data_IF_288212561091
#
_entry.id   IF_288212561091
#
_cell.length_a   1.000
_cell.length_b   1.000
_cell.length_c   1.000
_cell.angle_alpha   90.00
_cell.angle_beta   90.00
_cell.angle_gamma   90.00
#
_symmetry.space_group_name_H-M   'P 1'
#
loop_
_entity.id
_entity.type
_entity.pdbx_description
1 polymer ?
#
# COMPACT_ATOMS: atom_id res chain seq x y z
N UNK A 1 10.69 8.20 -13.48
CA UNK A 1 10.58 8.03 -12.02
C UNK A 1 11.97 8.81 -11.61
N UNK A 2 11.58 9.12 -10.22
CA UNK A 2 12.06 9.31 -9.50
C UNK A 2 13.13 9.17 -8.05
N UNK A 3 12.82 8.02 -7.60
CA UNK A 3 12.87 6.49 -6.82
C UNK A 3 13.56 5.54 -7.73
N UNK A 4 14.74 4.73 -6.64
CA UNK A 4 14.75 3.62 -7.41
C UNK A 4 15.58 2.54 -6.25
N UNK A 5 15.83 1.48 -6.47
CA UNK A 5 16.06 0.32 -5.29
C UNK A 5 17.20 -0.45 -6.24
N UNK A 6 18.53 -0.74 -4.97
CA UNK A 6 19.35 -1.40 -5.45
C UNK A 6 19.73 -2.70 -5.52
N UNK A 7 18.35 -3.68 -4.97
CA UNK A 7 18.28 -5.04 -5.07
C UNK A 7 16.80 -5.32 -5.00
N UNK A 8 16.17 -6.45 -5.87
CA UNK A 8 14.95 -6.79 -5.79
C UNK A 8 14.49 -7.21 -3.98
N UNK A 9 15.04 -7.89 -3.46
CA UNK A 9 14.55 -7.81 -2.15
C UNK A 9 14.80 -6.46 -1.38
N UNK A 10 15.53 -5.51 -1.52
CA UNK A 10 15.19 -4.25 -0.79
C UNK A 10 13.76 -3.56 -0.75
N UNK A 11 13.28 -3.12 0.14
CA UNK A 11 12.25 -2.45 0.43
C UNK A 11 12.48 -1.07 0.38
N UNK A 12 13.82 -0.42 0.36
CA UNK A 12 13.90 0.83 0.29
C UNK A 12 14.05 1.85 -1.09
N UNK A 13 13.45 2.42 -1.19
CA UNK A 13 13.51 3.42 -2.09
C UNK A 13 13.89 5.20 -1.91
N UNK A 14 14.92 5.41 -2.84
CA UNK A 14 16.01 5.96 -2.86
C UNK A 14 15.59 7.04 -3.79
N UNK A 15 15.89 8.60 -3.47
CA UNK A 15 16.06 9.41 -4.84
C UNK A 15 17.01 9.42 -5.63
N UNK A 16 16.68 9.22 -6.96
CA UNK A 16 18.18 9.23 -7.55
C UNK A 16 18.91 10.64 -7.85
N UNK A 17 19.81 10.98 -7.22
CA UNK A 17 20.75 11.18 -7.38
C UNK A 17 22.30 10.79 -7.38
N UNK A 18 22.84 12.22 -8.01
CA UNK A 18 24.60 11.21 -8.31
C UNK A 18 25.26 10.37 -7.34
N UNK A 19 25.41 11.41 -6.68
CA UNK A 19 26.34 11.24 -5.49
C UNK A 19 25.90 10.21 -4.25
N UNK A 20 24.98 9.74 -4.34
CA UNK A 20 24.51 8.55 -3.72
C UNK A 20 24.10 7.70 -4.15
N UNK A 21 23.91 7.76 -5.34
CA UNK A 21 23.69 6.32 -6.50
C UNK A 21 25.36 5.85 -6.54
N UNK A 22 26.66 6.85 -6.65
CA UNK A 22 27.89 6.29 -6.70
C UNK A 22 28.36 5.64 -5.45
N UNK A 23 27.86 6.12 -4.57
CA UNK A 23 28.31 5.62 -3.07
C UNK A 23 27.66 4.47 -3.06
N UNK A 24 26.24 4.26 -2.91
CA UNK A 24 26.07 3.28 -2.70
C UNK A 24 26.40 2.15 -3.15
N UNK A 25 26.56 2.34 -4.70
CA UNK A 25 27.04 0.83 -5.93
C UNK A 25 28.56 1.04 -5.71
N UNK A 26 29.21 2.10 -5.57
CA UNK A 26 30.71 2.41 -5.63
C UNK A 26 31.24 2.13 -7.37
N UNK A 27 30.20 2.76 -8.12
CA UNK A 27 30.63 2.27 -9.30
C UNK A 27 30.85 0.87 -9.94
N UNK A 28 30.79 0.07 -9.57
CA UNK A 28 30.64 -1.46 -10.03
C UNK A 28 29.38 -1.92 -10.41
N UNK A 29 29.21 -3.33 -11.26
CA UNK A 29 28.57 -3.94 -11.96
C UNK A 29 28.15 -4.70 -10.49
N UNK A 30 26.07 -4.37 -10.84
CA UNK A 30 25.77 -4.57 -12.14
C UNK A 30 25.03 -2.91 -12.59
N UNK A 31 25.05 -2.21 -11.00
CA UNK A 31 24.49 -0.57 -11.12
C UNK A 31 25.55 0.45 -12.61
N UNK A 32 26.57 -0.18 -12.60
CA UNK A 32 27.67 0.28 -14.21
C UNK A 32 27.64 -0.65 -14.45
N UNK A 33 27.69 -0.76 -16.03
CA UNK A 33 27.37 -1.77 -17.06
C UNK A 33 28.02 -1.17 -18.18
N UNK A 34 29.14 -1.34 -18.86
CA UNK A 34 29.63 -0.81 -19.75
C UNK A 34 29.54 -1.61 -21.29
N UNK A 35 28.72 -1.07 -22.65
CA UNK A 35 28.33 -1.80 -23.22
C UNK A 35 29.35 -2.17 -24.23
N UNK A 36 29.43 -3.40 -25.04
CA UNK A 36 30.64 -3.55 -26.26
C UNK A 36 31.06 -2.57 -26.94
N UNK A 37 30.11 -1.61 -26.82
CA UNK A 37 30.33 -0.31 -27.85
C UNK A 37 31.33 0.81 -26.91
N UNK A 38 31.80 0.91 -25.18
CA UNK A 38 32.28 1.54 -24.77
C UNK A 38 31.05 2.35 -23.85
N UNK A 39 29.78 1.97 -24.39
CA UNK A 39 28.86 2.91 -23.72
C UNK A 39 28.56 2.69 -22.13
N UNK A 40 28.86 3.26 -21.00
CA UNK A 40 28.51 3.36 -19.81
C UNK A 40 26.97 3.76 -20.20
N UNK A 41 26.50 2.47 -19.30
CA UNK A 41 24.81 2.57 -18.77
C UNK A 41 24.97 2.12 -16.85
N UNK A 42 23.57 2.91 -16.85
CA UNK A 42 23.05 2.89 -15.27
C UNK A 42 22.46 2.36 -14.71
N UNK A 43 22.25 1.55 -13.85
CA UNK A 43 20.92 0.58 -13.75
C UNK A 43 20.65 0.47 -12.26
N UNK A 44 19.73 0.22 -12.03
CA UNK A 44 18.87 0.18 -10.52
C UNK A 44 17.43 -0.94 -10.56
N UNK A 45 17.05 -0.77 -9.49
CA UNK A 45 15.76 -1.93 -9.75
C UNK A 45 14.20 -1.03 -9.20
N UNK A 46 13.56 -1.01 -10.04
CA UNK A 46 11.97 -0.39 -9.54
C UNK A 46 11.56 -0.89 -8.43
N UNK A 47 10.96 0.39 -7.11
CA UNK A 47 10.57 -0.22 -6.08
C UNK A 47 9.14 -0.39 -6.02
N UNK A 48 8.82 -0.46 -7.10
CA UNK A 48 6.92 -0.72 -7.10
C UNK A 48 6.95 -2.07 -7.51
N UNK A 49 7.63 -2.53 -8.87
CA UNK A 49 7.51 -3.96 -9.76
C UNK A 49 8.89 -4.71 -9.64
N UNK A 50 9.83 -4.19 -9.26
CA UNK A 50 11.25 -5.46 -9.25
C UNK A 50 11.65 -4.97 -10.48
N UNK A 51 11.32 -4.52 -11.56
CA UNK A 51 11.57 -4.79 -13.12
C UNK A 51 13.44 -3.13 -12.74
N UNK A 52 14.31 -4.01 -13.91
CA UNK A 52 15.23 -3.37 -14.38
C UNK A 52 14.69 -1.89 -14.53
N UNK A 53 15.60 -0.76 -14.44
CA UNK A 53 15.44 0.21 -14.88
C UNK A 53 17.02 1.22 -14.81
N UNK A 54 17.18 1.84 -16.01
CA UNK A 54 17.65 2.58 -16.15
C UNK A 54 18.07 3.99 -16.12
N UNK A 55 18.78 4.23 -15.59
CA UNK A 55 19.35 5.67 -15.14
C UNK A 55 19.40 6.51 -16.04
N UNK A 56 18.35 7.62 -16.20
CA UNK A 56 19.38 8.77 -17.31
C UNK A 56 19.35 9.80 -16.75
N UNK A 57 20.42 10.50 -17.29
CA UNK A 57 20.90 12.07 -16.98
C UNK A 57 21.60 12.09 -15.81
N UNK A 58 22.38 10.67 -15.60
CA UNK A 58 23.17 10.75 -14.08
C UNK A 58 24.37 12.07 -14.10
N UNK A 59 24.88 11.78 -15.25
CA UNK A 59 26.33 12.94 -15.47
C UNK A 59 25.61 13.67 -16.36
N UNK A 60 25.03 13.69 -17.45
CA UNK A 60 24.71 14.49 -18.74
C UNK A 60 23.16 14.57 -18.97
N UNK A 61 22.52 15.41 -18.50
CA UNK A 61 21.38 15.82 -18.22
C UNK A 61 20.73 15.97 -19.86
N UNK A 62 19.70 15.26 -20.30
CA UNK A 62 18.91 15.42 -21.67
C UNK A 62 18.20 16.67 -21.59
N UNK A 63 18.60 17.36 -22.98
CA UNK A 63 17.67 18.70 -23.10
C UNK A 63 16.33 18.39 -22.42
N UNK A 64 16.01 19.66 -22.34
CA UNK A 64 14.64 20.21 -21.55
C UNK A 64 14.06 18.72 -20.22
N UNK A 65 15.46 18.54 -19.26
CA UNK A 65 14.68 17.23 -18.45
C UNK A 65 16.29 18.38 -17.17
N UNK A 66 15.49 18.62 -16.12
CA UNK A 66 15.46 19.15 -14.90
C UNK A 66 16.82 18.38 -13.70
N UNK A 67 16.31 16.85 -13.65
CA UNK A 67 17.21 16.37 -12.96
C UNK A 67 17.30 14.74 -13.57
N UNK A 68 17.94 14.19 -12.90
CA UNK A 68 18.16 12.64 -13.25
C UNK A 68 16.75 11.91 -12.79
N UNK A 69 16.48 10.43 -13.85
CA UNK A 69 15.30 10.15 -13.85
C UNK A 69 15.61 8.46 -14.27
N UNK A 70 14.78 7.56 -13.60
CA UNK A 70 14.86 6.23 -13.70
C UNK A 70 13.75 6.14 -15.04
N UNK A 71 13.98 5.53 -16.15
CA UNK A 71 13.32 4.69 -16.89
C UNK A 71 13.41 2.99 -17.15
N UNK A 72 12.28 2.63 -17.07
CA UNK A 72 11.93 0.99 -17.25
C UNK A 72 12.81 0.56 -18.06
N UNK A 73 13.43 -0.36 -17.84
CA UNK A 73 14.82 -1.42 -19.18
C UNK A 73 13.39 -2.30 -19.60
N UNK A 74 13.30 -3.04 -20.61
CA UNK A 74 12.70 -4.05 -21.29
C UNK A 74 13.40 -4.99 -21.00
N UNK A 75 14.78 -5.20 -20.71
CA UNK A 75 15.09 -6.75 -20.62
C UNK A 75 15.71 -6.58 -19.65
N UNK A 76 16.21 -8.14 -19.10
CA UNK A 76 16.74 -8.19 -17.96
C UNK A 76 18.45 -7.67 -17.75
N UNK A 77 18.67 -7.08 -16.59
CA UNK A 77 19.97 -7.41 -16.43
C UNK A 77 20.38 -8.17 -15.43
N UNK A 78 21.94 -8.73 -15.81
CA UNK A 78 22.00 -9.55 -15.29
C UNK A 78 22.58 -9.62 -13.71
N UNK A 79 22.85 -10.37 -13.10
CA UNK A 79 23.07 -10.21 -11.41
C UNK A 79 22.35 -9.00 -10.52
N UNK A 80 21.19 -8.38 -11.58
CA UNK A 80 20.40 -7.60 -11.25
C UNK A 80 19.17 -7.65 -11.13
N UNK A 81 18.47 -7.60 -11.95
CA UNK A 81 16.83 -7.68 -11.80
C UNK A 81 16.66 -8.72 -13.58
N UNK A 82 15.27 -9.54 -13.19
CA UNK A 82 14.95 -10.07 -14.20
C UNK A 82 13.81 -9.18 -14.66
N UNK A 83 13.49 -9.06 -16.19
CA UNK A 83 12.09 -8.13 -16.92
C UNK A 83 11.08 -9.61 -16.73
N UNK A 84 9.78 -8.62 -16.34
CA UNK A 84 8.34 -8.68 -15.81
C UNK A 84 7.85 -7.98 -16.43
N UNK A 85 6.96 -8.36 -17.69
CA UNK A 85 6.34 -7.43 -18.76
C UNK A 85 4.78 -7.06 -17.77
N UNK A 86 4.36 -8.31 -16.55
CA UNK A 86 2.79 -7.95 -16.44
C UNK A 86 3.14 -6.94 -15.62
N UNK A 87 3.70 -7.07 -14.56
CA UNK A 87 4.79 -5.90 -13.84
C UNK A 87 5.28 -4.64 -14.45
N UNK A 88 5.57 -4.58 -15.19
CA UNK A 88 5.75 -3.84 -15.50
C UNK A 88 4.84 -2.27 -16.36
N UNK A 89 3.96 -3.23 -17.21
CA UNK A 89 2.25 -2.44 -17.56
C UNK A 89 1.71 -1.68 -16.84
N UNK A 90 1.81 -2.85 -15.31
CA UNK A 90 0.94 -2.26 -14.44
C UNK A 90 1.76 -1.60 -13.05
N UNK A 91 2.98 -1.20 -13.60
CA UNK A 91 3.78 -0.16 -12.81
C UNK A 91 3.23 1.31 -12.68
N UNK A 92 2.92 2.18 -12.10
CA UNK A 92 2.59 3.52 -11.87
C UNK A 92 3.15 4.22 -12.54
N UNK A 93 4.93 4.01 -11.66
CA UNK A 93 5.84 4.90 -12.68
C UNK A 93 6.19 4.27 -14.11
N UNK A 94 5.51 3.40 -14.68
CA UNK A 94 6.00 3.43 -16.18
C UNK A 94 4.27 3.77 -16.49
N UNK A 95 3.44 3.62 -16.28
CA UNK A 95 1.81 3.73 -17.19
C UNK A 95 1.05 4.21 -16.09
N UNK A 96 1.20 5.28 -14.70
CA UNK A 96 0.31 5.72 -14.09
C UNK A 96 -1.01 5.55 -14.50
N UNK A 97 -2.40 5.02 -14.01
CA UNK A 97 -3.51 4.89 -14.78
C UNK A 97 -4.74 4.61 -13.91
N UNK A 98 -5.58 4.72 -13.70
CA UNK A 98 -6.66 4.51 -12.96
C UNK A 98 -7.01 2.82 -13.04
N UNK A 99 -6.78 2.11 -11.94
CA UNK A 99 -7.06 0.79 -11.95
C UNK A 99 -8.53 0.68 -11.60
N UNK A 100 -8.96 -0.24 -12.37
CA UNK A 100 -10.69 -0.50 -11.49
C UNK A 100 -10.82 -1.66 -10.22
N UNK A 101 -11.22 -1.73 -9.34
CA UNK A 101 -11.00 -2.25 -8.27
C UNK A 101 -11.13 -3.93 -8.58
N UNK A 102 -11.77 -4.41 -9.44
CA UNK A 102 -12.19 -5.96 -9.66
C UNK A 102 -11.11 -6.03 -10.93
N UNK A 103 -10.28 -4.90 -11.30
CA UNK A 103 -8.90 -5.58 -12.57
C UNK A 103 -8.17 -6.63 -11.29
N UNK A 104 -7.65 -7.99 -12.15
CA UNK A 104 -6.30 -8.32 -11.57
C UNK A 104 -5.50 -8.91 -12.90
N UNK A 105 -4.35 -9.52 -11.92
CA UNK A 105 -2.88 -9.83 -12.87
C UNK A 105 -3.57 -11.21 -12.84
N UNK A 106 -2.97 -12.03 -14.17
CA UNK A 106 -3.29 -13.00 -13.97
C UNK A 106 -2.63 -14.14 -13.57
N UNK A 107 -1.50 -14.17 -12.86
CA UNK A 107 -1.00 -15.16 -11.69
C UNK A 107 -0.40 -14.38 -10.54
N UNK A 108 -0.15 -16.00 -9.86
CA UNK A 108 0.30 -15.23 -8.00
C UNK A 108 1.48 -15.40 -8.01
N UNK A 109 2.70 -15.13 -9.49
CA UNK A 109 4.18 -14.68 -9.74
C UNK A 109 4.45 -13.78 -9.31
N UNK A 110 5.58 -13.76 -9.45
CA UNK A 110 6.27 -12.30 -9.44
C UNK A 110 5.78 -11.20 -8.13
N UNK A 111 5.68 -10.15 -8.70
CA UNK A 111 5.23 -9.14 -7.67
C UNK A 111 3.82 -9.75 -6.29
N UNK A 112 3.02 -10.48 -7.05
CA UNK A 112 2.09 -10.66 -6.21
C UNK A 112 2.26 -11.33 -5.14
N UNK A 113 3.30 -12.46 -5.27
CA UNK A 113 3.86 -13.34 -4.64
C UNK A 113 4.70 -12.55 -3.56
N UNK A 114 5.13 -11.42 -3.71
CA UNK A 114 6.33 -10.81 -2.61
C UNK A 114 5.31 -10.62 -2.03
N UNK A 115 4.57 -9.68 -2.44
CA UNK A 115 2.91 -9.10 -1.53
C UNK A 115 2.13 -9.59 -0.85
N UNK A 116 2.00 -11.02 -1.01
CA UNK A 116 1.78 -12.00 0.12
C UNK A 116 2.44 -12.42 1.20
N UNK A 117 3.73 -12.62 0.68
CA UNK A 117 5.02 -12.48 2.01
C UNK A 117 5.18 -11.71 2.73
N UNK A 118 5.28 -10.53 1.82
CA UNK A 118 5.68 -9.30 2.99
C UNK A 118 4.16 -9.10 4.04
N UNK A 119 3.01 -9.17 3.38
CA UNK A 119 1.60 -9.02 4.37
C UNK A 119 1.35 -10.45 5.42
N UNK A 120 2.27 -11.92 5.15
CA UNK A 120 2.57 -12.47 6.23
C UNK A 120 3.23 -12.38 6.74
N UNK A 121 4.55 -11.22 6.78
CA UNK A 121 5.36 -11.00 7.63
C UNK A 121 5.11 -10.23 8.35
N UNK A 122 4.47 -8.90 8.27
CA UNK A 122 4.29 -8.20 8.56
C UNK A 122 2.97 -7.23 8.83
N UNK A 123 2.32 -8.22 8.80
CA UNK A 123 0.82 -8.15 8.91
C UNK A 123 0.25 -6.69 9.93
N UNK A 124 1.32 -6.93 11.79
CA UNK A 124 1.22 -6.39 12.37
C UNK A 124 1.56 -5.05 12.10
N UNK A 125 2.45 -4.60 11.08
CA UNK A 125 3.06 -3.56 10.51
C UNK A 125 1.76 -2.54 10.17
N UNK A 126 1.53 -3.68 9.21
CA UNK A 126 -0.10 -2.89 7.94
C UNK A 126 -0.83 -2.59 9.13
N UNK A 127 -1.28 -3.46 10.34
CA UNK A 127 -2.76 -3.06 11.20
C UNK A 127 -2.30 -1.80 11.88
N UNK A 128 -0.36 -1.38 12.03
CA UNK A 128 -0.21 -0.77 13.15
C UNK A 128 -0.65 0.54 12.09
N UNK A 129 -0.14 0.71 10.86
CA UNK A 129 -0.06 2.12 10.20
C UNK A 129 -1.45 1.86 9.80
N UNK A 130 -2.45 1.39 9.55
CA UNK A 130 -3.98 1.74 9.42
C UNK A 130 -4.48 2.31 10.60
N UNK A 131 -4.49 1.93 11.76
CA UNK A 131 -4.76 2.04 13.12
C UNK A 131 -4.33 3.78 13.46
N UNK A 132 -2.97 4.12 12.64
CA UNK A 132 -2.74 5.58 13.00
C UNK A 132 -3.50 6.40 11.45
N UNK A 133 -3.82 5.94 10.25
CA UNK A 133 -3.73 6.70 9.03
C UNK A 133 -5.53 6.93 9.23
N UNK A 134 -5.93 5.53 9.25
CA UNK A 134 -7.30 6.05 9.54
C UNK A 134 -8.28 6.22 10.43
N UNK A 135 -7.90 6.71 11.36
CA UNK A 135 -8.67 7.64 12.84
C UNK A 135 -9.74 5.91 12.97
N UNK A 136 -9.22 5.10 13.24
CA UNK A 136 -9.88 4.10 13.66
C UNK A 136 -8.81 2.62 13.97
N UNK A 137 -9.41 2.38 15.34
CA UNK A 137 -8.71 1.48 15.78
C UNK A 137 -9.04 0.07 15.50
N UNK A 138 -8.30 -0.64 14.55
CA UNK A 138 -8.77 -1.58 13.96
C UNK A 138 -8.30 -2.72 14.83
N UNK A 139 -9.53 -3.26 15.26
CA UNK A 139 -9.33 -4.02 16.33
C UNK A 139 -8.61 -5.79 16.04
N UNK A 140 -8.19 -6.62 16.69
CA UNK A 140 -7.72 -8.26 15.80
C UNK A 140 -8.61 -8.34 14.82
N UNK A 141 -9.99 -8.61 15.53
CA UNK A 141 -10.94 -9.18 14.93
C UNK A 141 -11.28 -8.49 13.96
N UNK A 142 -11.58 -7.50 13.40
CA UNK A 142 -11.70 -6.51 12.31
C UNK A 142 -10.40 -6.63 11.60
N UNK A 143 -9.28 -6.60 12.13
CA UNK A 143 -7.88 -7.01 11.07
C UNK A 143 -8.19 -8.50 10.58
N UNK A 144 -8.23 -10.01 10.80
CA UNK A 144 -9.01 -10.87 10.69
C UNK A 144 -9.65 -10.92 9.48
N UNK A 145 -11.07 -10.57 9.60
CA UNK A 145 -12.22 -10.44 8.69
C UNK A 145 -11.87 -9.65 7.79
N UNK A 146 -10.87 -8.54 7.65
CA UNK A 146 -10.57 -7.81 6.30
C UNK A 146 -9.25 -8.76 5.89
N UNK A 147 -8.56 -9.27 6.23
CA UNK A 147 -7.61 -10.32 5.73
C UNK A 147 -8.46 -11.66 5.18
N UNK A 148 -9.45 -12.08 5.50
CA UNK A 148 -9.79 -12.94 4.74
C UNK A 148 -11.06 -12.34 3.43
N UNK A 149 -11.35 -11.52 3.94
CA UNK A 149 -12.31 -10.64 2.84
C UNK A 149 -10.99 -10.24 1.38
N UNK A 150 -9.73 -9.82 1.97
CA UNK A 150 -8.54 -9.39 0.92
C UNK A 150 -8.44 -10.65 0.16
N UNK A 151 -8.31 -11.90 1.20
CA UNK A 151 -7.92 -12.68 0.06
C UNK A 151 -9.32 -13.64 -0.43
N UNK A 152 -10.37 -13.69 -0.10
CA UNK A 152 -11.80 -14.14 -1.01
C UNK A 152 -11.38 -13.04 -2.47
N UNK A 153 -10.98 -11.79 -2.23
CA UNK A 153 -11.23 -11.03 -3.20
C UNK A 153 -10.03 -11.55 -4.22
N UNK A 154 -8.84 -11.62 -3.67
CA UNK A 154 -7.37 -12.11 -3.98
C UNK A 154 -7.03 -10.50 -4.14
N UNK A 155 -6.83 -9.53 -3.28
CA UNK A 155 -7.06 -8.65 -3.14
C UNK A 155 -5.15 -8.18 -3.99
N UNK A 156 -4.38 -9.45 -3.57
CA UNK A 156 -2.93 -9.50 -3.58
C UNK A 156 -3.00 -9.52 -5.33
N UNK A 157 -3.47 -9.27 -6.06
CA UNK A 157 -3.69 -9.83 -7.70
C UNK A 157 -4.02 -8.03 -8.27
N UNK A 158 -4.64 -7.78 -7.66
CA UNK A 158 -5.15 -6.14 -7.60
C UNK A 158 -4.27 -5.79 -8.66
N UNK A 159 -4.64 -4.67 -9.41
CA UNK A 159 -3.74 -4.10 -10.86
C UNK A 159 -2.70 -3.36 -10.35
N UNK A 160 -3.43 -2.52 -9.68
CA UNK A 160 -3.19 -1.28 -8.57
C UNK A 160 -2.07 -1.59 -7.63
N UNK A 161 -1.75 -2.67 -7.48
CA UNK A 161 -1.05 -2.92 -6.02
C UNK A 161 0.14 -3.34 -6.39
N UNK A 162 1.20 -2.91 -5.53
CA UNK A 162 2.63 -2.98 -5.53
C UNK A 162 3.53 -3.36 -4.14
N UNK A 163 4.53 -3.24 -4.55
CA UNK A 163 5.25 -3.57 -3.26
C UNK A 163 5.52 -2.61 -1.94
N UNK A 164 5.06 -1.05 -2.67
CA UNK A 164 5.20 0.00 -1.74
C UNK A 164 3.36 0.48 -1.38
N UNK A 165 2.64 0.28 -1.21
CA UNK A 165 1.62 0.57 -1.46
C UNK A 165 0.58 -0.81 -0.38
N UNK A 166 1.11 -1.82 -0.06
CA UNK A 166 0.45 -3.10 0.68
C UNK A 166 -0.09 -2.43 2.03
N UNK A 167 -0.67 -1.15 2.62
CA UNK A 167 -1.28 -1.42 3.69
C UNK A 167 -2.61 -0.89 3.04
N UNK A 168 -2.37 0.24 2.44
CA UNK A 168 -3.61 1.03 1.80
C UNK A 168 -4.13 0.04 0.84
N UNK A 169 -3.42 -0.69 -0.25
CA UNK A 169 -4.48 -1.89 -1.01
C UNK A 169 -4.95 -2.81 -0.16
N UNK A 170 -4.79 -2.88 0.82
CA UNK A 170 -5.20 -3.88 1.78
C UNK A 170 -6.62 -3.48 2.46
N UNK A 171 -6.35 -2.36 2.79
CA UNK A 171 -7.67 -1.93 3.18
C UNK A 171 -8.57 -1.10 2.23
N UNK A 172 -8.27 -0.81 0.98
CA UNK A 172 -8.95 -0.70 -0.14
C UNK A 172 -9.50 -1.74 -0.90
N UNK A 173 -8.75 -3.16 -0.63
CA UNK A 173 -9.99 -4.47 -1.44
C UNK A 173 -10.68 -5.13 -0.07
N UNK A 174 -10.75 -4.58 0.99
CA UNK A 174 -11.53 -5.13 2.21
C UNK A 174 -12.98 -3.99 1.73
N UNK A 175 -13.73 -5.02 1.73
CA UNK A 175 -15.39 -4.61 1.70
C UNK A 175 -15.70 -3.51 2.89
N UNK A 176 -16.73 -3.15 2.59
CA UNK A 176 -17.10 -2.33 3.67
C UNK A 176 -17.54 -3.05 4.99
N UNK A 177 -16.71 -2.29 6.22
CA UNK A 177 -16.70 -2.56 7.13
C UNK A 177 -17.78 -2.15 8.24
N UNK A 178 -18.12 -2.66 9.50
CA UNK A 178 -18.64 -2.25 10.30
C UNK A 178 -17.95 -1.43 11.74
N UNK A 179 -18.54 -0.23 11.46
CA UNK A 179 -17.72 0.22 12.80
C UNK A 179 -18.28 -0.03 14.24
N UNK A 180 -19.42 -0.42 14.56
CA UNK A 180 -20.01 -0.86 16.07
C UNK A 180 -18.59 -1.55 16.44
N UNK A 181 -18.70 -1.59 17.38
CA UNK A 181 -17.73 -1.88 18.39
C UNK A 181 -16.55 -1.14 18.10
N UNK A 182 -16.57 -0.53 17.37
CA UNK A 182 -14.71 -0.01 17.49
C UNK A 182 -14.29 0.95 17.98
N UNK A 183 -12.91 1.79 18.27
CA UNK A 183 -12.77 2.81 18.95
C UNK A 183 -12.58 3.93 18.02
N UNK A 184 -12.98 4.68 17.91
CA UNK A 184 -12.52 5.87 16.58
C UNK A 184 -11.90 6.61 17.45
N UNK A 185 -10.53 7.09 16.43
CA UNK A 185 -9.43 8.10 17.58
C UNK A 185 -9.50 9.19 16.44
N UNK A 186 -10.23 9.53 16.10
CA UNK A 186 -10.50 11.16 14.52
C UNK A 186 -11.57 11.64 15.41
N UNK A 187 -11.38 12.81 15.77
CA UNK A 187 -12.49 13.55 16.59
C UNK A 187 -13.56 14.20 15.59
N UNK A 188 -12.99 14.56 14.26
CA UNK A 188 -14.14 14.59 13.33
C UNK A 188 -14.87 13.80 13.04
N UNK A 189 -14.45 11.94 13.20
CA UNK A 189 -15.30 11.12 12.45
C UNK A 189 -16.07 11.31 13.75
N UNK A 190 -15.49 11.15 15.11
CA UNK A 190 -16.62 11.01 16.21
C UNK A 190 -17.69 12.41 16.50
N UNK A 191 -17.33 13.53 16.08
CA UNK A 191 -18.30 14.32 15.76
C UNK A 191 -19.72 13.99 14.64
N UNK A 192 -19.18 13.68 13.51
CA UNK A 192 -19.51 13.04 13.00
C UNK A 192 -21.14 12.08 12.65
N UNK A 193 -19.83 11.18 13.54
CA UNK A 193 -21.04 10.11 13.81
C UNK A 193 -22.30 10.13 14.97
N UNK A 194 -21.76 10.61 15.72
CA UNK A 194 -22.43 11.49 17.03
C UNK A 194 -23.73 12.82 16.48
N UNK A 195 -23.38 13.02 15.54
CA UNK A 195 -24.27 14.20 14.74
C UNK A 195 -25.39 13.28 13.76
N UNK A 196 -24.89 12.65 12.71
CA UNK A 196 -25.62 12.06 11.97
C UNK A 196 -26.12 10.48 12.29
N UNK A 197 -25.80 9.81 13.30
CA UNK A 197 -26.17 8.62 14.09
C UNK A 197 -27.06 8.40 15.10
N UNK A 198 -28.39 8.80 15.63
CA UNK A 198 -28.78 9.23 16.60
C UNK A 198 -28.74 8.25 17.41
N UNK A 199 -29.35 6.61 16.75
CA UNK A 199 -28.71 5.71 17.34
C UNK A 199 -27.47 5.05 17.81
N UNK A 200 -26.66 5.54 17.87
CA UNK A 200 -24.85 5.62 18.06
C UNK A 200 -24.89 5.87 18.97
N UNK A 201 -24.66 5.49 20.22
CA UNK A 201 -23.52 5.83 21.04
C UNK A 201 -22.07 5.79 21.48
N UNK A 202 -21.30 6.81 21.61
CA UNK A 202 -19.57 6.73 21.63
C UNK A 202 -19.75 7.35 23.28
N UNK A 203 -19.18 5.74 23.67
CA UNK A 203 -18.50 5.53 25.22
C UNK A 203 -16.99 6.70 25.63
N UNK A 204 -16.98 7.04 26.89
CA UNK A 204 -15.52 7.25 27.33
C UNK A 204 -14.86 7.44 27.02
N UNK A 205 -14.27 5.79 26.21
CA UNK A 205 -13.14 5.34 25.50
C UNK A 205 -13.18 5.79 24.07
N UNK A 206 -14.34 5.93 23.31
CA UNK A 206 -14.55 6.47 22.09
C UNK A 206 -15.24 5.12 21.11
N UNK A 207 -15.48 4.30 22.05
CA UNK A 207 -16.24 2.76 21.24
C UNK A 207 -17.72 3.02 20.76
N UNK A 208 -17.95 3.10 19.78
CA UNK A 208 -19.36 3.11 18.98
C UNK A 208 -20.03 1.61 19.60
N UNK A 209 -20.88 2.21 20.21
CA UNK A 209 -22.16 0.94 20.65
C UNK A 209 -23.70 1.47 20.35
N UNK A 210 -24.60 0.79 20.72
CA UNK A 210 -26.13 1.54 20.43
C UNK A 210 -27.08 1.86 21.56
N UNK A 211 -27.21 2.99 21.53
CA UNK A 211 -28.23 3.56 22.35
C UNK A 211 -29.41 2.52 23.08
N UNK A 212 -29.93 2.21 23.99
CA UNK A 212 -30.56 1.77 24.40
C UNK A 212 -32.26 2.45 24.81
N UNK A 213 -33.26 2.24 24.14
CA UNK A 213 -34.26 2.64 24.38
C UNK A 213 -34.78 2.80 26.06
N UNK A 214 -35.95 3.47 26.41
CA UNK A 214 -36.38 3.42 27.34
C UNK A 214 -37.44 2.21 28.17
N UNK A 215 -37.50 0.99 26.78
CA UNK A 215 -37.71 0.14 27.38
C UNK A 215 -36.44 -1.34 27.55
N UNK A 216 -35.15 -0.57 27.60
CA UNK A 216 -34.43 -1.57 27.31
C UNK A 216 -33.74 -2.37 26.60
N UNK A 217 -34.40 -1.65 25.18
CA UNK A 217 -34.06 -2.17 23.72
C UNK A 217 -32.69 -1.76 23.31
N UNK A 218 -31.84 -1.95 22.49
CA UNK A 218 -30.79 -1.40 21.95
C UNK A 218 -31.54 -1.08 20.31
N UNK A 219 -31.27 0.13 19.96
CA UNK A 219 -31.73 0.73 19.08
C UNK A 219 -30.37 0.36 17.82
N UNK A 220 -30.85 0.04 16.79
CA UNK A 220 -30.54 -0.85 15.40
C UNK A 220 -29.72 0.55 14.75
N UNK A 221 -28.98 0.55 14.43
CA UNK A 221 -28.30 1.18 13.29
C UNK A 221 -27.29 0.45 12.52
N UNK A 222 -26.89 1.27 11.19
CA UNK A 222 -25.58 0.81 10.27
C UNK A 222 -24.99 1.93 10.18
N UNK A 223 -23.51 1.66 10.30
CA UNK A 223 -22.43 2.62 10.38
C UNK A 223 -21.51 1.90 9.52
N UNK A 224 -20.70 2.13 8.65
CA UNK A 224 -19.91 1.35 8.12
C UNK A 224 -18.93 2.41 7.12
N UNK A 225 -17.78 1.92 7.25
CA UNK A 225 -16.50 2.42 6.88
C UNK A 225 -16.35 1.48 5.11
N UNK A 226 -16.01 1.86 4.21
CA UNK A 226 -15.30 1.68 3.21
C UNK A 226 -14.19 2.32 2.34
N UNK A 227 -13.47 2.39 1.48
CA UNK A 227 -11.88 3.04 0.61
C UNK A 227 -12.55 2.75 -0.78
N UNK A 228 -12.65 3.91 -1.79
CA UNK A 228 -12.98 4.33 -2.81
C UNK A 228 -11.57 5.07 -3.30
N UNK A 229 -11.82 5.23 -4.63
CA UNK A 229 -11.20 6.90 -5.53
C UNK A 229 -9.70 6.12 -5.23
N UNK A 230 -8.77 4.93 -5.12
CA UNK A 230 -7.47 4.54 -5.42
C UNK A 230 -7.11 5.45 -6.82
N UNK A 231 -5.90 5.78 -6.48
CA UNK A 231 -5.56 6.94 -7.30
C UNK A 231 -3.88 7.06 -7.58
N UNK A 232 -3.23 6.85 -8.91
CA UNK A 232 -2.04 7.46 -9.09
C UNK A 232 -2.17 9.20 -9.54
N UNK A 233 -0.85 9.74 -9.14
CA UNK A 233 -0.69 10.76 -9.62
C UNK A 233 0.59 11.24 -9.77
N UNK A 234 1.09 11.77 -11.41
CA UNK A 234 2.17 12.10 -11.49
C UNK A 234 2.79 13.34 -12.67
N UNK A 235 2.75 14.54 -12.37
CA UNK A 235 2.97 15.72 -12.90
C UNK A 235 4.22 15.97 -13.96
N UNK A 236 5.23 15.14 -14.33
CA UNK A 236 5.74 14.72 -14.93
C UNK A 236 6.77 13.55 -14.99
N UNK A 237 7.07 13.57 -16.12
CA UNK A 237 8.36 12.57 -16.05
C UNK A 237 9.76 12.14 -15.02
N UNK A 238 10.03 13.12 -14.60
CA UNK A 238 10.88 13.08 -13.16
C UNK A 238 9.96 13.58 -12.05
N UNK A 239 8.73 13.61 -12.37
CA UNK A 239 8.00 14.39 -10.92
C UNK A 239 7.74 13.04 -9.98
N UNK A 240 7.26 13.33 -8.67
CA UNK A 240 7.28 12.39 -7.65
C UNK A 240 5.74 11.96 -8.04
N UNK A 241 5.59 10.28 -8.00
CA UNK A 241 4.48 9.91 -8.24
C UNK A 241 3.72 9.84 -6.60
N UNK A 242 2.47 10.65 -6.49
CA UNK A 242 1.52 10.69 -5.70
C UNK A 242 0.49 9.59 -5.65
N UNK A 243 0.49 9.36 -4.74
CA UNK A 243 -0.94 7.84 -4.56
C UNK A 243 -1.38 8.10 -3.41
N UNK A 244 -3.08 7.65 -3.70
CA UNK A 244 -3.83 8.03 -2.37
C UNK A 244 -5.10 7.15 -2.56
N UNK A 245 -5.85 7.32 -1.61
CA UNK A 245 -7.68 6.90 -1.97
C UNK A 245 -8.55 7.52 -0.99
N UNK A 246 -9.59 7.14 -0.91
CA UNK A 246 -10.78 8.22 -0.22
C UNK A 246 -11.36 7.21 0.67
N UNK A 247 -11.44 7.50 2.40
CA UNK A 247 -12.20 6.75 3.27
C UNK A 247 -13.80 6.99 3.64
N UNK A 248 -14.34 6.44 3.06
CA UNK A 248 -16.29 6.93 3.59
C UNK A 248 -16.78 6.51 4.79
N UNK A 249 -17.33 6.94 5.54
CA UNK A 249 -17.94 6.14 6.53
C UNK A 249 -19.61 6.75 5.89
N UNK A 250 -20.78 5.89 6.20
CA UNK A 250 -21.35 6.06 5.91
C UNK A 250 -22.36 5.21 6.81
N UNK A 251 -23.73 5.76 6.70
CA UNK A 251 -24.85 5.02 7.42
C UNK A 251 -26.44 4.76 6.90
N UNK A 252 -26.94 4.11 6.72
CA UNK A 252 -28.37 3.80 6.10
C UNK A 252 -29.62 4.90 6.71
N UNK A 253 -30.34 5.12 5.93
CA UNK A 253 -31.43 6.14 6.30
C UNK A 253 -32.41 5.68 5.16
N UNK A 254 -33.29 5.32 5.59
CA UNK A 254 -34.49 5.29 4.50
C UNK A 254 -34.53 4.01 3.48
N UNK A 255 -33.53 3.07 3.56
CA UNK A 255 -33.05 2.18 2.74
C UNK A 255 -31.89 2.62 1.78
N UNK A 256 -31.40 3.95 1.94
CA UNK A 256 -30.38 4.54 1.00
C UNK A 256 -28.79 4.62 1.83
N UNK A 257 -27.66 3.96 1.66
CA UNK A 257 -26.47 4.63 2.11
C UNK A 257 -26.23 6.31 2.17
N UNK A 258 -25.57 6.95 3.46
CA UNK A 258 -25.69 7.96 3.48
C UNK A 258 -24.21 8.56 3.91
N UNK A 259 -23.52 9.35 3.44
CA UNK A 259 -21.70 9.26 3.47
C UNK A 259 -22.01 10.31 4.25
N UNK A 260 -21.63 10.05 5.86
CA UNK A 260 -21.48 10.89 6.78
C UNK A 260 -20.36 11.73 6.93
N UNK A 261 -18.90 10.84 6.63
CA UNK A 261 -17.44 11.68 6.77
C UNK A 261 -16.92 10.71 5.62
N UNK A 262 -15.86 12.34 5.49
CA UNK A 262 -15.41 11.59 4.06
C UNK A 262 -13.53 11.64 4.45
N UNK A 263 -12.65 10.66 4.25
CA UNK A 263 -11.06 11.27 4.68
C UNK A 263 -9.95 11.00 3.38
N UNK A 264 -9.32 11.75 3.09
CA UNK A 264 -8.03 11.37 1.87
C UNK A 264 -7.42 11.12 2.40
N UNK A 265 -6.62 9.84 2.19
CA UNK A 265 -5.75 9.15 2.77
C UNK A 265 -4.52 9.49 1.33
N UNK A 266 -3.90 9.94 1.83
CA UNK A 266 -2.04 10.01 1.10
C UNK A 266 -0.61 9.06 1.54
N UNK A 267 -0.86 8.24 0.71
CA UNK A 267 -0.29 6.98 0.72
C UNK A 267 1.60 7.39 0.77
N UNK A 268 1.63 7.09 2.72
CA UNK A 268 3.44 7.32 3.10
C UNK A 268 3.91 6.43 3.11
N UNK A 269 4.67 5.84 1.35
CA UNK A 269 5.28 4.94 1.31
C UNK A 269 6.45 4.97 1.97
N UNK A 270 7.38 5.77 2.16
CA UNK A 270 8.84 5.59 3.00
C UNK A 270 8.33 5.65 4.65
N UNK A 271 7.33 6.28 5.00
CA UNK A 271 6.75 5.43 6.60
C UNK A 271 6.79 3.82 6.51
N UNK A 272 5.99 3.51 5.51
CA UNK A 272 5.53 1.52 5.45
C UNK A 272 6.91 1.30 5.92
N UNK A 273 7.57 1.65 4.80
CA UNK A 273 9.38 0.88 4.43
C UNK A 273 10.03 0.97 5.75
N UNK A 274 9.60 2.20 6.20
CA UNK A 274 10.61 2.29 8.09
C UNK A 274 10.10 1.24 8.75
N UNK A 275 8.99 1.44 9.15
CA UNK A 275 8.16 0.15 9.66
C UNK A 275 8.43 -1.23 9.11
N UNK A 276 8.70 -2.03 8.15
CA UNK A 276 8.90 -3.18 7.62
C UNK A 276 10.77 -3.52 7.95
N UNK A 277 10.98 -2.02 7.88
CA UNK A 277 12.65 -2.25 7.87
C UNK A 277 13.06 -2.29 9.70
N UNK A 278 12.16 -2.37 10.90
CA UNK A 278 12.51 -2.20 11.85
C UNK A 278 12.80 -4.06 11.91
N UNK A 279 13.64 -4.68 13.11
CA UNK A 279 13.94 -5.46 13.57
C UNK A 279 12.78 -6.13 14.34
N UNK A 280 12.80 -7.82 13.59
CA UNK A 280 12.09 -8.85 14.23
C UNK A 280 11.43 -8.94 15.45
N UNK A 281 12.52 -8.75 16.21
CA UNK A 281 12.22 -8.67 17.98
C UNK A 281 11.77 -7.13 18.39
N UNK A 282 11.37 -6.76 17.97
CA UNK A 282 10.55 -5.18 18.00
C UNK A 282 9.79 -5.03 19.34
N UNK A 283 9.84 -4.50 20.17
CA UNK A 283 8.69 -4.56 21.22
C UNK A 283 7.62 -4.27 20.97
N UNK A 284 6.87 -3.47 19.71
CA UNK A 284 6.27 -3.29 19.41
C UNK A 284 5.25 -4.57 18.57
N UNK A 285 5.86 -5.38 18.09
CA UNK A 285 5.42 -6.50 17.59
C UNK A 285 4.12 -7.38 17.94
N UNK A 286 2.86 -7.74 17.22
CA UNK A 286 2.10 -8.04 17.42
C UNK A 286 2.01 -9.56 16.38
N UNK A 287 2.81 -10.39 17.33
CA UNK A 287 2.72 -11.91 16.75
C UNK A 287 1.62 -12.55 16.34
N UNK A 288 0.60 -12.20 17.56
CA UNK A 288 -0.81 -13.02 16.99
C UNK A 288 -1.60 -12.12 15.56
N UNK A 289 -1.31 -11.23 15.34
CA UNK A 289 -1.66 -11.08 13.84
C UNK A 289 -0.60 -11.41 12.98
N UNK A 290 0.40 -11.17 12.72
CA UNK A 290 1.41 -12.62 12.07
C UNK A 290 0.63 -13.53 12.24
N UNK A 291 0.61 -14.74 13.19
CA UNK A 291 0.22 -15.72 12.99
C UNK A 291 -0.95 -16.26 12.36
N UNK A 292 -1.85 -15.06 12.59
CA UNK A 292 -3.13 -15.03 11.81
C UNK A 292 -3.30 -15.09 10.23
N UNK A 293 -2.56 -14.06 9.92
CA UNK A 293 -1.94 -14.08 8.64
C UNK A 293 -1.41 -15.12 7.68
N UNK A 294 -0.66 -15.46 8.35
CA UNK A 294 0.14 -16.92 7.94
C UNK A 294 -0.83 -18.27 8.14
N UNK A 295 -1.96 -17.80 8.51
CA UNK A 295 -3.01 -19.01 8.71
C UNK A 295 -3.90 -18.37 7.41
N UNK A 296 -4.47 -17.68 7.28
CA UNK A 296 -4.98 -16.92 6.14
C UNK A 296 -4.39 -17.01 5.20
N UNK A 297 -3.33 -16.78 5.09
CA UNK A 297 -2.66 -16.43 3.41
C UNK A 297 -1.60 -17.45 3.07
N UNK A 298 -1.36 -18.80 3.95
CA UNK A 298 -0.13 -19.08 4.13
C UNK A 298 0.15 -20.23 2.93
N UNK A 299 -1.08 -20.79 2.18
CA UNK A 299 -0.94 -22.08 1.63
C UNK A 299 -1.07 -21.26 -0.04
N UNK A 300 -1.20 -19.87 0.08
CA UNK A 300 -0.70 -18.72 -0.85
C UNK A 300 1.12 -19.33 -1.76
N UNK A 301 1.78 -19.24 -1.05
CA UNK A 301 3.31 -19.67 -0.64
C UNK A 301 3.09 -20.42 -1.21
N UNK A 302 4.64 -20.99 -2.25
CA UNK A 302 4.78 -22.95 -2.67
C UNK A 302 5.29 -23.39 -1.81
N UNK A 303 5.41 -24.55 -1.39
CA UNK A 303 5.75 -25.25 -0.66
C UNK A 303 7.03 -25.28 -0.79
N UNK A 304 8.09 -25.07 0.69
CA UNK A 304 9.42 -24.53 0.45
C UNK A 304 10.08 -25.86 0.36
#
# INVERSE_FOLDING_TARGET
MDVYKLKPEETDERPIERERFEEETRRQEPWFSTSENGTEGHFAVCPACDNPVQIIGLYHLPANVARPYGRHYARSVRDLAEADEEARENCPYFKPRVHQKTERKASVNGTPLKIVKILIEQFDRVVYLLRKELGVNISQNLAIRMLEQYRREKGYLYTGATLTNIPWIFAYMADSQSLFGQLLLDDDLIKAVSAEVPAASIDEYSRVSSKVDESGRKEYFDLNMCFVKHRFRKDSLEGELTEGMEMLVSTERKGKAIDIYTKSIVFNRQYFQRLIALPEDHPHRDRSLVEAARRVLGDLLPAG
#
